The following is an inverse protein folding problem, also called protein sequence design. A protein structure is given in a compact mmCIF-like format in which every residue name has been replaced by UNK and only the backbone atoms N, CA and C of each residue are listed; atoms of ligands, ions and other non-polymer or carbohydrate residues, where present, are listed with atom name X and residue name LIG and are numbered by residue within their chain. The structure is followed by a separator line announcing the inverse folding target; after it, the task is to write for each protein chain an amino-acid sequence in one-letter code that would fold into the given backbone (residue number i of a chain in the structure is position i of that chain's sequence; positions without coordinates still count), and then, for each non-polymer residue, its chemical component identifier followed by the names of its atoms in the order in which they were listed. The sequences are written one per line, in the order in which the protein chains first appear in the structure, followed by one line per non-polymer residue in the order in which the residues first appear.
data_IF_005127810421
#
_entry.id   IF_005127810421
#
_cell.length_a   1.000
_cell.length_b   1.000
_cell.length_c   1.000
_cell.angle_alpha   90.00
_cell.angle_beta   90.00
_cell.angle_gamma   90.00
#
_symmetry.space_group_name_H-M   'P 1'
#
loop_
_entity.id
_entity.type
_entity.pdbx_description
1 polymer ?
#
# COMPACT_ATOMS: atom_id res chain seq x y z
N UNK A 1 36.81 -20.44 5.63
CA UNK A 1 37.05 -19.02 5.54
C UNK A 1 35.75 -18.05 6.21
N UNK A 2 36.36 -17.44 6.66
CA UNK A 2 35.23 -16.24 7.85
C UNK A 2 34.52 -15.48 7.13
N UNK A 3 33.38 -15.56 6.92
CA UNK A 3 32.83 -13.91 6.00
C UNK A 3 32.40 -12.60 6.90
N UNK A 4 33.60 -11.82 6.41
CA UNK A 4 33.25 -10.53 7.15
C UNK A 4 31.91 -10.03 7.15
N UNK A 5 31.21 -9.97 7.93
CA UNK A 5 29.98 -9.64 7.96
C UNK A 5 30.08 -8.00 8.47
N UNK A 6 29.85 -6.70 7.99
CA UNK A 6 30.05 -5.38 8.27
C UNK A 6 29.07 -5.74 9.46
N UNK A 7 29.10 -5.08 10.58
CA UNK A 7 28.19 -4.97 11.38
C UNK A 7 26.89 -3.30 10.69
N UNK A 8 26.12 -3.66 10.63
CA UNK A 8 24.61 -2.56 10.33
C UNK A 8 24.65 -2.17 11.35
N UNK A 9 24.69 -0.50 11.16
CA UNK A 9 24.72 0.09 12.14
C UNK A 9 22.78 -0.27 12.91
N UNK A 10 22.98 -0.66 14.35
CA UNK A 10 21.83 -0.90 14.71
C UNK A 10 20.46 -0.15 14.68
N UNK A 11 21.01 0.99 14.76
CA UNK A 11 19.58 2.04 14.66
C UNK A 11 19.50 1.85 13.10
N UNK A 12 19.93 1.62 12.36
CA UNK A 12 19.18 1.72 10.81
C UNK A 12 18.71 0.37 10.59
N UNK A 13 19.18 -0.88 10.99
CA UNK A 13 18.73 -1.87 11.49
C UNK A 13 17.57 -2.52 11.85
N UNK A 14 16.93 -1.79 12.74
CA UNK A 14 15.83 -2.04 14.00
C UNK A 14 14.97 -0.89 12.78
N UNK A 15 15.03 0.15 11.82
CA UNK A 15 13.87 0.93 11.17
C UNK A 15 13.71 0.09 9.93
N UNK A 16 14.77 -1.00 9.47
CA UNK A 16 14.44 -1.71 8.18
C UNK A 16 13.67 -2.46 8.35
N UNK A 17 14.30 -3.53 9.66
CA UNK A 17 13.35 -4.54 10.16
C UNK A 17 11.58 -4.32 10.61
N UNK A 18 11.83 -3.19 11.22
CA UNK A 18 10.31 -2.90 11.51
C UNK A 18 9.06 -2.43 10.25
N UNK A 19 9.63 -2.43 9.10
CA UNK A 19 9.40 -1.86 7.77
C UNK A 19 9.21 -3.10 6.63
N UNK A 20 10.05 -4.09 6.89
CA UNK A 20 10.18 -5.20 5.67
C UNK A 20 9.03 -6.15 6.20
N UNK A 21 7.76 -6.33 5.41
CA UNK A 21 6.58 -6.81 5.35
C UNK A 21 7.07 -8.14 3.68
N UNK A 22 6.84 -9.34 4.30
CA UNK A 22 6.77 -10.63 3.04
C UNK A 22 5.32 -10.29 2.60
N UNK A 23 5.10 -10.48 1.14
CA UNK A 23 4.31 -10.55 0.45
C UNK A 23 4.11 -11.95 -0.37
N UNK A 24 2.72 -12.48 -0.31
CA UNK A 24 2.50 -13.63 -1.09
C UNK A 24 2.24 -13.13 -2.82
N UNK A 25 2.43 -13.40 -3.70
CA UNK A 25 1.98 -13.39 -5.16
C UNK A 25 1.18 -14.31 -5.88
N UNK A 26 -0.14 -14.21 -5.08
CA UNK A 26 -0.63 -15.08 -5.69
C UNK A 26 -2.48 -14.37 -5.44
N UNK A 27 -3.13 -14.22 -7.03
CA UNK A 27 -4.39 -13.72 -6.70
C UNK A 27 -5.32 -14.46 -7.84
N UNK A 28 -6.18 -15.22 -7.43
CA UNK A 28 -7.26 -16.00 -8.15
C UNK A 28 -8.45 -14.96 -7.61
N UNK A 29 -8.53 -14.50 -7.08
CA UNK A 29 -9.94 -13.98 -6.81
C UNK A 29 -10.42 -12.48 -7.74
N UNK A 30 -9.49 -12.36 -8.98
CA UNK A 30 -10.00 -11.11 -9.95
C UNK A 30 -10.20 -12.27 -11.30
N UNK A 31 -11.59 -11.99 -11.82
CA UNK A 31 -12.00 -12.05 -12.91
C UNK A 31 -11.38 -11.36 -13.95
N UNK A 32 -10.09 -11.97 -14.86
CA UNK A 32 -9.72 -10.87 -15.90
C UNK A 32 -10.73 -10.84 -17.09
N UNK A 33 -11.78 -11.84 -17.12
CA UNK A 33 -13.00 -11.71 -18.26
C UNK A 33 -13.84 -11.19 -18.00
N UNK A 34 -14.13 -11.16 -17.13
CA UNK A 34 -15.51 -9.83 -16.70
C UNK A 34 -15.46 -8.69 -16.03
N UNK A 35 -13.88 -8.66 -15.76
CA UNK A 35 -13.30 -7.60 -15.09
C UNK A 35 -14.14 -7.01 -13.57
N UNK A 36 -14.49 -8.43 -13.32
CA UNK A 36 -15.16 -8.59 -11.82
C UNK A 36 -14.81 -8.87 -10.81
N UNK A 37 -14.52 -8.47 -9.68
CA UNK A 37 -13.57 -8.84 -8.55
C UNK A 37 -14.37 -9.05 -7.24
N UNK A 38 -14.63 -10.37 -7.29
CA UNK A 38 -14.83 -10.51 -5.55
C UNK A 38 -14.26 -10.11 -4.41
N UNK A 39 -14.98 -9.23 -4.02
CA UNK A 39 -14.05 -8.32 -2.36
C UNK A 39 -14.15 -9.18 -1.56
N UNK A 40 -14.86 -10.01 -1.23
CA UNK A 40 -14.98 -11.27 -0.05
C UNK A 40 -13.84 -12.08 -0.13
N UNK A 41 -13.86 -13.04 -1.46
CA UNK A 41 -12.36 -14.29 -1.56
C UNK A 41 -11.41 -13.21 -1.78
N UNK A 42 -10.76 -12.11 -2.15
CA UNK A 42 -10.17 -11.17 -2.20
C UNK A 42 -8.97 -10.57 -0.91
N UNK A 43 -10.15 -11.05 -0.01
CA UNK A 43 -10.09 -10.37 1.30
C UNK A 43 -9.34 -11.50 1.98
N UNK A 44 -9.86 -12.40 1.75
CA UNK A 44 -9.71 -13.59 2.54
C UNK A 44 -8.50 -14.08 1.91
N UNK A 45 -8.40 -14.13 0.57
CA UNK A 45 -6.61 -14.88 0.19
C UNK A 45 -5.43 -13.61 0.57
N UNK A 46 -5.76 -12.51 0.87
CA UNK A 46 -4.57 -11.12 1.49
C UNK A 46 -4.81 -11.15 3.07
N UNK A 47 -5.50 -11.92 3.64
CA UNK A 47 -5.52 -11.57 5.21
C UNK A 47 -3.67 -11.69 5.93
N UNK A 48 -3.22 -12.78 5.15
CA UNK A 48 -1.88 -12.64 6.01
C UNK A 48 -1.30 -11.68 5.62
N UNK A 49 -1.22 -10.73 4.41
CA UNK A 49 -0.65 -9.50 4.24
C UNK A 49 -0.64 -8.29 5.36
N UNK A 50 -2.97 -8.45 5.07
CA UNK A 50 -2.90 -7.22 6.08
C UNK A 50 -2.58 -7.61 7.02
N UNK A 51 -3.05 -8.39 8.04
CA UNK A 51 -2.20 -8.51 9.41
C UNK A 51 -0.23 -8.25 9.71
N UNK A 52 -0.03 -8.65 8.23
CA UNK A 52 1.33 -8.50 8.59
C UNK A 52 1.76 -6.39 8.81
N UNK A 53 1.13 -6.16 7.55
CA UNK A 53 1.08 -4.84 7.46
C UNK A 53 0.45 -4.11 8.68
N UNK A 54 -1.05 -4.52 9.28
CA UNK A 54 -1.25 -3.79 10.64
C UNK A 54 -0.21 -4.04 11.78
N UNK A 55 0.42 -4.80 11.82
CA UNK A 55 1.41 -5.22 13.02
C UNK A 55 3.05 -4.61 12.48
N UNK A 56 3.45 -4.47 10.92
CA UNK A 56 4.60 -3.17 11.00
C UNK A 56 4.39 -2.28 10.99
N UNK A 57 3.12 -1.73 10.97
CA UNK A 57 2.73 -0.15 11.40
C UNK A 57 2.67 0.42 12.52
N UNK A 58 2.03 -0.51 13.57
CA UNK A 58 2.27 -0.72 15.30
C UNK A 58 4.14 -0.78 15.33
N UNK A 59 4.87 -1.51 14.57
CA UNK A 59 5.70 -1.69 14.93
C UNK A 59 7.08 -0.33 14.59
N UNK A 60 6.48 0.19 13.39
CA UNK A 60 6.57 1.19 12.97
C UNK A 60 6.71 2.51 13.55
N UNK A 61 5.78 2.59 14.39
CA UNK A 61 4.96 3.22 15.30
C UNK A 61 5.95 3.65 16.40
N UNK A 62 6.03 2.70 17.08
CA UNK A 62 7.07 2.15 18.29
C UNK A 62 8.66 2.56 17.40
N UNK A 63 8.91 1.83 16.84
CA UNK A 63 10.55 2.51 16.39
C UNK A 63 10.66 4.22 15.89
N UNK A 64 9.69 4.73 15.61
CA UNK A 64 9.49 6.01 15.52
C UNK A 64 8.35 6.78 15.76
N UNK A 65 8.80 7.85 16.71
CA UNK A 65 7.63 9.04 16.97
C UNK A 65 6.37 9.81 16.34
N UNK A 66 6.53 8.99 14.46
CA UNK A 66 5.92 9.91 13.84
C UNK A 66 4.30 9.29 13.80
N UNK A 67 3.27 10.15 13.55
CA UNK A 67 2.10 9.77 13.40
C UNK A 67 1.84 8.71 11.53
N UNK A 68 1.45 7.58 11.70
CA UNK A 68 1.35 6.67 10.96
C UNK A 68 0.16 7.54 9.55
N UNK A 69 -0.65 7.69 10.14
CA UNK A 69 -1.65 8.46 9.35
C UNK A 69 -2.16 10.15 9.87
N UNK A 70 -2.02 10.81 8.77
CA UNK A 70 -2.57 12.25 9.58
C UNK A 70 -4.06 11.98 8.43
N UNK A 71 -4.91 13.09 8.95
CA UNK A 71 -5.77 13.51 7.80
C UNK A 71 -5.27 14.25 6.79
N UNK A 72 -6.31 14.18 5.60
CA UNK A 72 -5.93 14.69 4.30
C UNK A 72 -6.17 16.23 4.16
N UNK A 73 -5.29 17.19 4.13
CA UNK A 73 -5.45 18.48 4.76
C UNK A 73 -6.44 19.22 3.17
N UNK A 74 -7.53 19.79 3.59
CA UNK A 74 -8.62 20.52 2.52
C UNK A 74 -7.76 20.82 1.33
N UNK A 75 -5.94 21.39 1.48
CA UNK A 75 -5.75 21.77 -0.03
C UNK A 75 -5.54 20.65 -0.56
N UNK A 76 -4.94 19.04 -0.09
CA UNK A 76 -4.84 18.06 -1.01
C UNK A 76 -6.12 17.17 -0.93
N UNK A 77 -7.42 18.06 -0.75
CA UNK A 77 -8.27 16.70 -1.15
C UNK A 77 -8.93 17.18 -2.56
N UNK A 78 -9.00 16.22 -3.27
CA UNK A 78 -9.63 16.23 -4.74
C UNK A 78 -11.15 16.05 -4.65
N UNK A 79 -11.71 16.41 -5.46
CA UNK A 79 -13.41 15.75 -5.45
C UNK A 79 -12.64 14.97 -6.97
N UNK A 80 -13.75 13.35 -6.87
CA UNK A 80 -13.53 12.61 -7.76
C UNK A 80 -14.29 13.13 -9.05
N UNK A 81 -13.77 13.22 -10.14
CA UNK A 81 -14.23 13.60 -11.34
C UNK A 81 -15.46 12.52 -11.97
N UNK A 82 -16.33 12.50 -12.40
CA UNK A 82 -17.21 11.76 -13.10
C UNK A 82 -16.41 11.09 -14.28
N UNK A 83 -16.70 9.27 -14.07
CA UNK A 83 -16.47 8.29 -15.00
C UNK A 83 -17.05 8.94 -16.60
N UNK A 84 -18.13 9.72 -16.87
CA UNK A 84 -17.98 10.25 -18.34
C UNK A 84 -17.31 11.35 -18.48
N UNK A 85 -16.35 10.97 -19.64
CA UNK A 85 -15.73 11.63 -20.05
C UNK A 85 -16.21 13.15 -20.45
N UNK A 86 -17.31 12.99 -21.00
CA UNK A 86 -18.06 14.28 -21.67
C UNK A 86 -18.17 15.08 -20.33
N UNK A 87 -18.09 15.00 -19.36
CA UNK A 87 -18.57 15.62 -18.05
C UNK A 87 -17.15 16.24 -17.34
N UNK A 88 -15.60 15.96 -17.82
CA UNK A 88 -14.99 16.58 -17.41
C UNK A 88 -14.31 17.73 -18.76
N UNK A 89 -13.41 18.78 -18.39
CA UNK A 89 -13.06 19.78 -19.09
C UNK A 89 -12.22 19.31 -20.22
N UNK A 90 -12.37 20.11 -21.89
CA UNK A 90 -12.48 19.24 -22.99
C UNK A 90 -10.86 19.23 -22.68
N UNK A 91 -9.62 19.97 -22.27
CA UNK A 91 -8.25 19.76 -22.72
C UNK A 91 -8.38 18.21 -21.98
N UNK A 92 -8.81 18.12 -20.52
CA UNK A 92 -8.09 17.05 -19.72
C UNK A 92 -9.22 15.76 -20.43
N UNK A 93 -9.86 15.87 -21.49
CA UNK A 93 -10.77 14.46 -22.07
C UNK A 93 -9.51 13.90 -22.55
N UNK A 94 -8.23 14.05 -23.42
CA UNK A 94 -7.49 12.87 -23.80
C UNK A 94 -7.03 11.98 -22.72
N UNK A 95 -6.86 12.17 -21.75
CA UNK A 95 -6.40 11.98 -20.29
C UNK A 95 -7.38 10.76 -19.97
N UNK A 96 -8.75 10.70 -20.31
CA UNK A 96 -9.79 9.85 -19.33
C UNK A 96 -9.95 9.04 -20.58
N UNK A 97 -9.44 9.49 -21.58
CA UNK A 97 -10.06 7.88 -22.82
C UNK A 97 -9.19 6.82 -22.74
#
# INVERSE_FOLDING_TARGET
MSTNSKQLNKKKTRLYNSRTIKSQINDQAYDKKQRVLDVNSFIHSRNFEIRSFEQSQLNSKNASSTRVFQDLPRALRRRAASHNVKRIPKRLRKRAK
#
